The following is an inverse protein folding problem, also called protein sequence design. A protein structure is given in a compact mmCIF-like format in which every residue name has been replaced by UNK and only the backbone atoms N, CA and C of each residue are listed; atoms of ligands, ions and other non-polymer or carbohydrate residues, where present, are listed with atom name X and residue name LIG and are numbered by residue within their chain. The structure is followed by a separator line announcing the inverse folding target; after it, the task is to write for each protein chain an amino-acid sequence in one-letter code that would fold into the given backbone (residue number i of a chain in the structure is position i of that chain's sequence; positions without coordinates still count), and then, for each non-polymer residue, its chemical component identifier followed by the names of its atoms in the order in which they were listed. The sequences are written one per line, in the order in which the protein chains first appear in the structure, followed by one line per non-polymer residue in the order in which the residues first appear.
data_IF_233152772831
#
_entry.id   IF_233152772831
#
_cell.length_a   1.000
_cell.length_b   1.000
_cell.length_c   1.000
_cell.angle_alpha   90.00
_cell.angle_beta   90.00
_cell.angle_gamma   90.00
#
_symmetry.space_group_name_H-M   'P 1'
#
loop_
_entity.id
_entity.type
_entity.pdbx_description
1 polymer ?
#
# COMPACT_ATOMS: atom_id res chain seq x y z
N UNK A 1 -31.55 18.99 25.83
CA UNK A 1 -31.18 17.47 25.87
C UNK A 1 -30.98 17.08 24.33
N UNK A 2 -29.55 17.63 23.46
CA UNK A 2 -29.54 17.14 22.10
C UNK A 2 -28.16 17.67 21.89
N UNK A 3 -27.45 16.69 21.80
CA UNK A 3 -25.97 16.21 21.95
C UNK A 3 -25.42 15.43 20.97
N UNK A 4 -26.18 14.20 20.71
CA UNK A 4 -25.97 12.81 20.28
C UNK A 4 -25.69 12.98 18.77
N UNK A 5 -26.41 14.01 18.00
CA UNK A 5 -26.00 13.40 16.59
C UNK A 5 -24.89 14.53 16.37
N UNK A 6 -24.38 15.18 17.10
CA UNK A 6 -23.01 16.08 16.59
C UNK A 6 -21.82 14.92 16.76
N UNK A 7 -21.53 13.88 17.40
CA UNK A 7 -20.63 13.24 17.93
C UNK A 7 -20.17 12.02 16.75
N UNK A 8 -21.28 11.47 16.16
CA UNK A 8 -21.69 10.45 15.17
C UNK A 8 -20.77 10.56 13.66
N UNK A 9 -21.19 12.32 13.26
CA UNK A 9 -21.23 12.79 12.22
C UNK A 9 -20.06 13.25 12.03
N UNK A 10 -19.31 14.04 12.91
CA UNK A 10 -17.49 14.35 13.10
C UNK A 10 -17.15 13.14 13.27
N UNK A 11 -16.98 11.90 13.94
CA UNK A 11 -16.55 10.48 13.88
C UNK A 11 -16.22 10.12 12.65
N UNK A 12 -17.60 10.16 11.59
CA UNK A 12 -17.61 9.87 10.43
C UNK A 12 -16.55 10.58 9.72
N UNK A 13 -16.31 12.00 9.84
CA UNK A 13 -15.92 12.65 8.80
C UNK A 13 -14.44 12.47 9.18
N UNK A 14 -13.96 12.20 10.37
CA UNK A 14 -12.31 11.81 10.75
C UNK A 14 -12.02 10.75 9.96
N UNK A 15 -12.96 9.52 10.07
CA UNK A 15 -12.24 8.84 9.65
C UNK A 15 -12.32 8.47 8.40
N UNK A 16 -13.14 9.46 7.33
CA UNK A 16 -13.43 9.41 5.50
C UNK A 16 -12.42 10.48 5.51
N UNK A 17 -11.73 11.51 6.39
CA UNK A 17 -10.49 12.11 6.42
C UNK A 17 -9.30 11.08 6.36
N UNK A 18 -8.99 10.37 7.55
CA UNK A 18 -7.47 9.31 7.38
C UNK A 18 -7.89 8.09 6.48
N UNK A 19 -8.91 8.05 5.62
CA UNK A 19 -8.86 6.88 4.71
C UNK A 19 -8.60 7.72 3.65
N UNK A 20 -9.23 8.55 3.31
CA UNK A 20 -8.47 9.59 2.05
C UNK A 20 -7.01 9.95 2.14
N UNK A 21 -6.32 10.12 3.32
CA UNK A 21 -4.92 10.47 3.84
C UNK A 21 -4.13 9.36 3.24
N UNK A 22 -4.87 8.41 3.69
CA UNK A 22 -3.66 6.76 3.57
C UNK A 22 -3.98 6.20 2.58
N UNK A 23 -4.91 6.24 1.71
CA UNK A 23 -4.81 6.29 0.14
C UNK A 23 -4.28 7.26 -0.35
N UNK A 24 -4.10 8.44 -0.56
CA UNK A 24 -3.15 8.92 -0.79
C UNK A 24 -1.45 8.86 -0.52
N UNK A 25 -1.46 8.40 0.24
CA UNK A 25 0.03 8.26 0.88
C UNK A 25 0.51 6.96 -0.32
N UNK A 26 -0.56 6.00 -0.02
CA UNK A 26 -0.54 4.71 -0.54
C UNK A 26 0.33 4.81 -1.80
N UNK A 27 -0.73 5.60 -2.75
CA UNK A 27 -0.67 6.16 -4.52
C UNK A 27 1.14 6.67 -4.23
N UNK A 28 1.27 8.25 -3.25
CA UNK A 28 2.62 8.22 -3.19
C UNK A 28 3.79 7.49 -3.56
N UNK A 29 3.91 6.69 -2.01
CA UNK A 29 4.98 4.76 -2.36
C UNK A 29 4.93 4.34 -3.11
N UNK A 30 3.62 4.13 -3.85
CA UNK A 30 3.26 2.86 -5.16
C UNK A 30 4.27 3.57 -6.33
N UNK A 31 4.04 5.18 -6.68
CA UNK A 31 4.72 5.54 -7.76
C UNK A 31 5.49 6.03 -7.61
N UNK A 32 6.36 6.39 -6.22
CA UNK A 32 7.73 6.24 -5.94
C UNK A 32 8.29 5.04 -5.78
N UNK A 33 8.12 4.63 -5.71
CA UNK A 33 8.81 3.02 -5.75
C UNK A 33 8.54 2.06 -7.36
N UNK A 34 7.52 2.41 -8.24
CA UNK A 34 7.27 2.28 -9.23
C UNK A 34 8.94 3.33 -10.56
N UNK A 35 8.74 4.09 -9.83
CA UNK A 35 9.77 5.06 -10.50
C UNK A 35 11.38 4.70 -10.18
N UNK A 36 11.78 4.11 -9.07
CA UNK A 36 12.88 3.54 -8.48
C UNK A 36 13.00 2.11 -9.46
N UNK A 37 12.12 1.14 -9.42
CA UNK A 37 12.36 0.36 -10.02
C UNK A 37 12.44 0.36 -11.66
N UNK A 38 11.52 1.53 -12.30
CA UNK A 38 11.59 1.81 -13.46
C UNK A 38 13.41 2.38 -13.93
N UNK A 39 13.90 2.88 -13.00
CA UNK A 39 15.24 3.44 -12.99
C UNK A 39 16.31 2.26 -13.14
N UNK A 40 16.22 1.70 -12.38
CA UNK A 40 16.88 0.18 -12.15
C UNK A 40 17.09 -1.03 -13.22
N UNK A 41 15.60 -0.66 -14.24
CA UNK A 41 15.51 -1.70 -15.10
C UNK A 41 16.12 -0.81 -16.13
N UNK A 42 16.10 0.22 -16.37
CA UNK A 42 16.82 1.19 -17.51
C UNK A 42 18.36 1.38 -17.39
N UNK A 43 19.19 1.31 -15.73
CA UNK A 43 20.25 1.55 -15.72
C UNK A 43 21.25 -0.27 -15.44
N UNK A 44 20.83 -0.64 -14.94
CA UNK A 44 21.18 -1.91 -14.50
C UNK A 44 20.33 -3.30 -14.74
N UNK A 45 19.58 -3.58 -15.69
CA UNK A 45 19.39 -5.00 -16.06
C UNK A 45 19.26 -5.02 -17.37
N UNK A 46 19.54 -6.07 -17.67
CA UNK A 46 20.15 -6.78 -19.34
C UNK A 46 18.73 -7.04 -19.72
N UNK A 47 19.24 -7.51 -21.63
CA UNK A 47 17.80 -7.78 -22.26
C UNK A 47 16.73 -8.61 -21.60
N UNK A 48 17.94 -9.57 -21.18
CA UNK A 48 16.87 -10.79 -21.24
C UNK A 48 15.97 -10.16 -19.35
N UNK A 49 16.56 -9.56 -18.82
CA UNK A 49 16.18 -9.32 -17.34
C UNK A 49 15.01 -8.54 -17.69
N UNK A 50 15.14 -7.27 -18.66
CA UNK A 50 13.97 -6.08 -19.12
C UNK A 50 12.58 -6.93 -19.75
N UNK A 51 12.76 -8.04 -20.48
CA UNK A 51 11.89 -8.57 -20.61
C UNK A 51 11.15 -9.19 -19.94
N UNK A 52 11.43 -9.96 -18.89
CA UNK A 52 10.97 -10.32 -18.07
C UNK A 52 10.16 -9.61 -16.88
N UNK A 53 10.87 -8.32 -16.64
CA UNK A 53 10.31 -7.44 -15.61
C UNK A 53 9.42 -6.69 -16.41
N UNK A 54 8.12 -6.94 -16.55
CA UNK A 54 6.80 -6.48 -16.68
C UNK A 54 6.74 -5.01 -16.12
N UNK A 55 7.13 -3.87 -16.53
CA UNK A 55 6.56 -3.00 -15.68
C UNK A 55 6.26 -1.58 -16.51
N UNK A 56 4.43 -1.71 -16.18
CA UNK A 56 3.99 -0.95 -16.36
C UNK A 56 3.09 0.42 -15.38
N UNK A 57 3.16 1.61 -15.16
CA UNK A 57 2.45 2.08 -14.16
C UNK A 57 1.47 1.89 -13.82
N UNK A 58 0.50 1.44 -14.81
CA UNK A 58 -1.47 0.83 -14.84
C UNK A 58 -1.11 -0.45 -13.92
N UNK A 59 -0.27 -0.82 -14.05
CA UNK A 59 -0.11 -2.32 -13.49
C UNK A 59 0.57 -3.01 -12.13
N UNK A 60 1.47 -2.22 -12.13
CA UNK A 60 2.44 -2.27 -10.69
C UNK A 60 1.99 -2.66 -10.01
N UNK A 61 2.89 -3.51 -9.01
CA UNK A 61 2.09 -4.23 -7.87
C UNK A 61 0.80 -4.28 -7.77
N UNK A 62 0.04 -4.09 -8.56
CA UNK A 62 -1.60 -4.76 -8.73
C UNK A 62 -1.96 -6.37 -8.87
N UNK A 63 -2.60 -6.80 -7.77
CA UNK A 63 -3.04 -8.04 -7.22
C UNK A 63 -3.37 -8.05 -5.87
N UNK A 64 -3.39 -9.42 -5.89
CA UNK A 64 -3.12 -9.75 -4.26
C UNK A 64 -1.82 -10.33 -3.95
N UNK A 65 -1.58 -10.41 -2.56
CA UNK A 65 0.17 -11.00 -2.22
C UNK A 65 0.56 -12.30 -2.80
N UNK A 66 -0.16 -13.17 -2.86
CA UNK A 66 0.18 -14.41 -3.89
C UNK A 66 0.87 -14.04 -4.98
N UNK A 67 -0.43 -13.48 -5.76
CA UNK A 67 0.19 -13.04 -6.82
C UNK A 67 1.69 -12.26 -7.14
N UNK A 68 1.79 -11.27 -6.28
CA UNK A 68 2.61 -10.06 -5.68
C UNK A 68 3.63 -10.83 -5.62
N UNK A 69 4.11 -12.03 -5.09
CA UNK A 69 5.58 -12.66 -4.29
C UNK A 69 6.47 -13.15 -5.63
N UNK A 70 6.01 -13.32 -6.47
CA UNK A 70 6.83 -14.26 -7.52
C UNK A 70 7.30 -13.02 -8.24
N UNK A 71 6.52 -11.92 -8.17
CA UNK A 71 6.89 -10.00 -8.92
C UNK A 71 8.28 -9.74 -8.16
N UNK A 72 8.06 -9.71 -6.57
CA UNK A 72 8.69 -9.18 -5.62
C UNK A 72 10.03 -10.12 -5.90
N UNK A 73 9.97 -11.49 -5.55
CA UNK A 73 11.12 -12.25 -5.87
C UNK A 73 11.88 -12.20 -7.29
N UNK A 74 11.66 -11.95 -8.34
CA UNK A 74 12.28 -11.25 -8.95
C UNK A 74 12.69 -10.34 -9.44
N UNK A 75 12.10 -8.97 -8.73
CA UNK A 75 12.78 -7.56 -8.46
C UNK A 75 13.86 -7.63 -7.33
N UNK A 76 13.83 -8.38 -6.12
CA UNK A 76 15.22 -8.18 -5.09
C UNK A 76 16.34 -9.49 -5.78
N UNK A 77 15.75 -10.77 -7.06
CA UNK A 77 16.96 -11.60 -7.49
C UNK A 77 17.17 -10.35 -8.29
N UNK A 78 16.80 -9.36 -8.59
CA UNK A 78 17.75 -8.75 -10.16
C UNK A 78 18.52 -7.75 -9.67
N UNK A 79 17.33 -6.80 -8.52
CA UNK A 79 18.30 -5.53 -7.97
C UNK A 79 18.39 -5.55 -6.26
N UNK A 80 18.07 -6.63 -6.16
CA UNK A 80 18.73 -6.59 -4.59
C UNK A 80 18.55 -5.53 -3.70
N UNK A 81 19.66 -5.02 -3.23
CA UNK A 81 19.83 -3.84 -2.11
C UNK A 81 19.92 -2.69 -2.91
N UNK A 82 19.57 -2.37 -3.94
CA UNK A 82 19.75 -1.64 -4.82
C UNK A 82 17.78 -1.41 -4.94
N UNK A 83 17.06 -1.45 -4.78
CA UNK A 83 15.78 -1.20 -3.69
C UNK A 83 15.71 -0.48 -2.73
N UNK A 84 15.61 0.61 -1.99
CA UNK A 84 15.61 1.12 -0.74
C UNK A 84 14.93 0.74 0.46
N UNK A 85 13.69 -0.04 -0.56
CA UNK A 85 12.68 -0.95 0.78
C UNK A 85 12.83 -2.48 0.86
N UNK A 86 13.13 -2.98 1.62
CA UNK A 86 13.11 -4.54 1.95
C UNK A 86 12.07 -5.50 1.14
N UNK A 87 12.32 -6.53 0.94
CA UNK A 87 11.00 -7.62 0.50
C UNK A 87 9.81 -7.50 1.71
N UNK A 88 9.90 -7.58 2.61
CA UNK A 88 8.94 -7.63 4.04
C UNK A 88 8.06 -6.09 3.83
N UNK A 89 9.01 -5.43 3.45
CA UNK A 89 8.45 -3.92 3.87
C UNK A 89 7.18 -3.53 2.31
N UNK A 90 7.40 -3.77 1.36
CA UNK A 90 7.03 -3.75 0.05
C UNK A 90 5.84 -4.59 0.41
N UNK A 91 6.29 -5.91 0.76
CA UNK A 91 4.86 -6.97 0.68
C UNK A 91 4.44 -6.23 1.95
N UNK A 92 4.24 -5.58 3.18
CA UNK A 92 3.67 -5.07 4.08
C UNK A 92 2.65 -4.12 3.88
N UNK A 93 3.35 -3.00 2.67
CA UNK A 93 2.91 -1.58 1.78
C UNK A 93 1.79 -2.82 1.10
N UNK A 94 1.68 -4.11 0.58
CA UNK A 94 0.99 -4.31 -0.59
C UNK A 94 -0.10 -4.66 0.12
N UNK A 95 0.15 -5.65 0.88
CA UNK A 95 -1.05 -6.01 1.94
C UNK A 95 -2.17 -4.50 2.98
N UNK A 96 -1.65 -3.89 3.44
CA UNK A 96 -2.18 -2.50 3.94
C UNK A 96 -2.80 -2.18 2.76
N UNK A 97 -2.30 -1.73 1.70
CA UNK A 97 -3.04 -0.79 0.56
C UNK A 97 -4.00 -1.44 -0.01
N UNK A 98 -3.85 -2.74 -0.27
CA UNK A 98 -5.32 -3.89 -1.11
C UNK A 98 -6.33 -3.97 0.59
N UNK A 99 -6.03 -4.13 1.59
CA UNK A 99 -7.29 -4.18 3.07
C UNK A 99 -7.63 -2.76 2.80
N UNK A 100 -7.00 -1.71 2.79
CA UNK A 100 -7.59 -0.43 2.42
C UNK A 100 -8.21 0.03 1.33
N UNK A 101 -7.86 -0.42 0.06
CA UNK A 101 -8.64 -0.04 -0.85
C UNK A 101 -9.66 -0.53 -1.68
N UNK A 102 -9.31 -2.35 -0.71
CA UNK A 102 -10.33 -2.83 -1.66
C UNK A 102 -11.49 -3.51 -0.70
N UNK A 103 -11.23 -3.69 0.81
CA UNK A 103 -11.68 -4.42 2.27
C UNK A 103 -12.20 -3.28 2.98
N UNK A 104 -11.62 -2.11 3.20
CA UNK A 104 -11.56 -1.55 4.44
C UNK A 104 -13.14 -1.33 5.02
N UNK A 105 -14.07 -1.15 4.49
CA UNK A 105 -15.20 -1.45 4.27
C UNK A 105 -16.07 -2.50 4.76
N UNK A 106 -15.34 -3.42 4.26
CA UNK A 106 -16.44 -5.19 4.88
C UNK A 106 -15.28 -5.13 6.03
N UNK A 107 -13.77 -5.07 6.45
CA UNK A 107 -13.04 -4.52 7.47
C UNK A 107 -13.91 -4.18 9.01
N UNK A 108 -14.72 -2.75 8.69
CA UNK A 108 -14.94 -1.95 9.57
C UNK A 108 -16.82 -1.67 9.76
N UNK A 109 -17.15 -1.23 8.84
CA UNK A 109 -18.66 -1.27 8.64
C UNK A 109 -19.83 -2.32 7.98
N UNK A 110 -18.93 -3.06 7.51
CA UNK A 110 -20.13 -4.36 6.79
C UNK A 110 -20.12 -5.34 7.77
N UNK A 111 -20.89 -5.56 8.25
CA UNK A 111 -21.80 -6.92 9.12
C UNK A 111 -21.54 -8.41 8.29
N UNK A 112 -20.54 -8.45 8.10
CA UNK A 112 -20.12 -9.87 7.61
C UNK A 112 -19.67 -10.88 8.52
N UNK A 113 -21.03 -11.94 8.64
CA UNK A 113 -20.94 -13.05 9.40
C UNK A 113 -19.32 -13.66 8.92
N UNK A 114 -18.33 -13.85 10.18
CA UNK A 114 -17.15 -14.62 10.19
C UNK A 114 -15.91 -14.14 9.57
N UNK A 115 -16.55 -12.75 9.38
CA UNK A 115 -15.58 -12.12 8.01
C UNK A 115 -14.58 -11.25 9.39
N UNK A 116 -13.32 -11.47 9.24
CA UNK A 116 -12.11 -10.48 10.35
C UNK A 116 -12.57 -8.61 10.72
N UNK A 117 -12.35 -8.38 11.61
CA UNK A 117 -12.91 -7.05 11.96
C UNK A 117 -11.67 -6.45 12.16
N UNK A 118 -11.56 -5.13 11.64
CA UNK A 118 -10.67 -4.37 12.13
C UNK A 118 -10.20 -3.76 13.44
N UNK A 119 -9.70 -4.28 14.37
CA UNK A 119 -9.97 -3.82 15.96
C UNK A 119 -10.30 -2.22 16.60
N UNK A 120 -9.81 -1.51 15.57
CA UNK A 120 -9.32 0.28 15.62
C UNK A 120 -9.03 0.87 14.11
N UNK A 121 -9.87 1.20 13.72
CA UNK A 121 -9.96 1.51 12.43
C UNK A 121 -8.65 3.00 12.00
N UNK A 122 -9.20 3.66 13.21
CA UNK A 122 -8.56 4.79 13.06
C UNK A 122 -6.90 5.05 13.29
N UNK A 123 -6.18 4.58 14.42
CA UNK A 123 -5.40 3.54 14.97
C UNK A 123 -4.51 3.24 13.54
N UNK A 124 -5.23 2.29 13.06
CA UNK A 124 -4.83 1.43 11.83
C UNK A 124 -4.42 2.48 10.73
N UNK A 125 -5.26 2.76 10.58
CA UNK A 125 -5.27 4.42 9.08
C UNK A 125 -3.94 5.03 9.38
N UNK A 126 -4.24 5.54 10.55
CA UNK A 126 -2.74 6.85 11.34
C UNK A 126 -1.62 5.90 10.95
N UNK A 127 -1.33 4.70 11.53
CA UNK A 127 -0.24 4.18 11.38
C UNK A 127 0.53 3.62 10.21
N UNK A 128 -0.63 3.53 9.53
CA UNK A 128 -0.48 2.94 7.88
C UNK A 128 0.18 4.24 7.45
N UNK A 129 -0.18 5.47 7.29
CA UNK A 129 0.24 6.51 6.84
C UNK A 129 1.29 6.95 7.54
N UNK A 130 1.53 6.84 8.52
CA UNK A 130 3.07 6.87 9.12
C UNK A 130 4.03 5.81 8.32
N UNK A 131 3.87 4.94 8.19
CA UNK A 131 4.51 3.69 7.18
C UNK A 131 4.83 4.27 6.26
N UNK A 132 3.65 4.76 5.38
CA UNK A 132 4.04 5.22 4.13
C UNK A 132 4.95 6.57 4.24
N UNK A 133 5.00 7.37 5.19
CA UNK A 133 5.80 8.32 5.38
C UNK A 133 7.56 7.88 5.16
N UNK A 134 7.30 6.91 6.26
CA UNK A 134 8.60 6.34 6.12
C UNK A 134 9.52 5.71 5.34
N UNK A 135 8.38 4.91 4.77
CA UNK A 135 8.97 4.19 3.12
C UNK A 135 9.26 5.56 2.42
N UNK A 136 8.98 6.59 2.24
CA UNK A 136 8.87 7.85 1.28
C UNK A 136 10.16 8.35 1.49
N UNK A 137 10.39 8.78 2.60
CA UNK A 137 11.91 8.92 3.14
C UNK A 137 12.84 7.95 2.57
N UNK A 138 12.89 7.23 2.34
CA UNK A 138 13.88 6.01 1.89
C UNK A 138 13.91 6.31 0.27
N UNK A 139 12.59 6.23 -0.32
CA UNK A 139 12.44 6.60 -1.67
C UNK A 139 13.03 8.02 -2.57
N UNK A 140 12.87 8.46 -1.65
CA UNK A 140 13.43 9.96 -2.01
C UNK A 140 14.80 10.38 -2.71
#
# INVERSE_FOLDING_TARGET
MTTATASSTEKLSNEHALLGAALLAAQKVEFSLYTVIAKLVTTDSNEHERQAIELNADTFLKGNSNDLSLVLDLYYQVFGSKIPLTKAEVSDFVFNRNLISRNYWRATGADVKGGEKLGNPELYLSEFTAKCEAWLQKLS
#
